data_IF_604664947132
#
_entry.id   IF_604664947132
#
_cell.length_a   1.000
_cell.length_b   1.000
_cell.length_c   1.000
_cell.angle_alpha   90.00
_cell.angle_beta   90.00
_cell.angle_gamma   90.00
#
_symmetry.space_group_name_H-M   'P 1'
#
loop_
_entity.id
_entity.type
_entity.pdbx_description
1 polymer ?
#
# COMPACT_ATOMS: atom_id res chain seq x y z
N UNK A 1 -62.23 16.38 -31.34
CA UNK A 1 -61.38 17.51 -31.88
C UNK A 1 -60.41 16.64 -32.12
N UNK A 2 -58.95 15.89 -33.13
CA UNK A 2 -58.54 16.29 -34.02
C UNK A 2 -57.27 16.99 -34.26
N UNK A 3 -56.55 16.72 -34.95
CA UNK A 3 -56.01 16.11 -35.92
C UNK A 3 -55.54 15.47 -36.30
N UNK A 4 -54.85 14.36 -37.30
CA UNK A 4 -53.83 13.10 -37.43
C UNK A 4 -52.07 13.95 -37.93
N UNK A 5 -51.18 13.42 -37.47
CA UNK A 5 -50.79 12.46 -38.12
C UNK A 5 -48.88 12.67 -38.11
N UNK A 6 -47.98 11.85 -38.50
CA UNK A 6 -47.87 10.49 -39.28
C UNK A 6 -46.17 10.17 -38.74
N UNK A 7 -44.95 9.34 -38.56
CA UNK A 7 -45.63 7.60 -39.09
C UNK A 7 -44.72 7.37 -40.44
N UNK A 8 -43.26 6.76 -40.17
CA UNK A 8 -42.83 5.82 -40.94
C UNK A 8 -41.84 4.55 -40.17
N UNK A 9 -41.39 3.67 -40.76
CA UNK A 9 -41.31 2.62 -40.02
C UNK A 9 -39.39 2.00 -39.98
N UNK A 10 -39.20 1.22 -38.87
CA UNK A 10 -38.21 0.34 -39.10
C UNK A 10 -36.24 1.00 -39.38
N UNK A 11 -35.58 -0.15 -38.71
CA UNK A 11 -35.54 -1.60 -38.95
C UNK A 11 -35.12 -2.22 -37.98
N UNK A 12 -35.11 -3.50 -37.34
CA UNK A 12 -34.32 -4.27 -35.94
C UNK A 12 -33.57 -5.35 -36.93
N UNK A 13 -32.66 -5.91 -36.10
CA UNK A 13 -31.48 -6.94 -36.52
C UNK A 13 -32.30 -8.12 -36.87
N UNK A 14 -31.53 -8.73 -37.78
CA UNK A 14 -32.21 -10.01 -38.06
C UNK A 14 -31.21 -11.50 -37.70
N UNK A 15 -31.60 -12.32 -37.39
CA UNK A 15 -31.66 -13.79 -36.50
C UNK A 15 -31.43 -15.24 -37.69
N UNK A 16 -30.60 -16.11 -37.44
CA UNK A 16 -30.28 -17.34 -37.85
C UNK A 16 -31.07 -18.29 -39.15
N UNK A 17 -29.70 -18.71 -39.63
CA UNK A 17 -29.69 -20.06 -39.91
C UNK A 17 -28.41 -20.02 -40.48
N UNK A 18 -27.68 -21.60 -40.31
CA UNK A 18 -27.49 -23.26 -40.07
C UNK A 18 -27.90 -23.84 -41.53
N UNK A 19 -27.09 -24.58 -41.93
CA UNK A 19 -26.57 -25.86 -42.38
C UNK A 19 -27.05 -25.79 -44.22
N UNK A 20 -26.54 -26.84 -45.23
CA UNK A 20 -25.92 -28.08 -44.80
C UNK A 20 -25.01 -28.40 -46.19
N UNK A 21 -24.22 -29.54 -46.05
CA UNK A 21 -23.28 -29.90 -46.93
C UNK A 21 -24.04 -30.24 -48.65
N UNK A 22 -23.47 -30.60 -49.44
CA UNK A 22 -22.99 -31.64 -50.17
C UNK A 22 -21.75 -31.51 -51.04
N UNK A 23 -21.21 -32.95 -51.96
CA UNK A 23 -20.17 -32.86 -52.18
C UNK A 23 -19.76 -33.43 -53.75
N UNK A 24 -18.86 -33.05 -54.58
CA UNK A 24 -18.45 -33.96 -55.69
C UNK A 24 -18.79 -33.96 -56.95
N UNK A 25 -17.78 -33.67 -58.05
CA UNK A 25 -17.75 -33.51 -59.28
C UNK A 25 -16.28 -33.47 -59.89
N UNK A 26 -15.55 -34.46 -60.43
CA UNK A 26 -13.99 -34.22 -61.10
C UNK A 26 -14.29 -34.15 -62.49
N UNK A 27 -13.46 -33.46 -63.08
CA UNK A 27 -13.24 -33.59 -64.55
C UNK A 27 -12.02 -32.86 -65.07
N UNK A 28 -10.84 -33.45 -64.79
CA UNK A 28 -9.75 -33.61 -65.75
C UNK A 28 -9.12 -32.58 -67.16
N UNK A 29 -8.44 -32.05 -67.13
CA UNK A 29 -7.25 -32.17 -68.53
C UNK A 29 -7.39 -30.36 -68.24
N UNK A 30 -5.86 -30.46 -68.58
CA UNK A 30 -5.84 -29.11 -69.50
C UNK A 30 -3.99 -28.56 -68.94
N UNK A 31 -3.30 -29.09 -69.61
CA UNK A 31 -1.62 -28.57 -69.28
C UNK A 31 -1.28 -26.97 -69.74
N UNK A 32 -1.13 -26.21 -68.84
CA UNK A 32 -0.14 -25.14 -69.13
C UNK A 32 0.09 -24.47 -68.45
N UNK A 33 2.04 -23.91 -68.88
CA UNK A 33 2.80 -23.23 -67.73
C UNK A 33 2.64 -21.67 -67.12
N UNK A 34 2.14 -21.45 -65.69
CA UNK A 34 2.24 -20.19 -65.47
C UNK A 34 2.51 -20.21 -63.86
N UNK A 35 3.07 -19.69 -63.01
CA UNK A 35 3.58 -19.30 -62.00
C UNK A 35 2.83 -19.97 -61.22
N UNK A 36 3.44 -20.39 -59.61
CA UNK A 36 3.17 -21.28 -58.48
C UNK A 36 1.63 -20.38 -57.60
N UNK A 37 1.16 -21.65 -57.12
CA UNK A 37 0.06 -21.37 -56.12
C UNK A 37 0.25 -20.89 -54.94
N UNK A 38 0.28 -19.83 -54.42
CA UNK A 38 0.79 -19.05 -52.86
C UNK A 38 -0.08 -20.05 -52.12
N UNK A 39 0.41 -20.80 -50.93
CA UNK A 39 -0.73 -21.14 -50.07
C UNK A 39 -1.13 -20.29 -49.27
N UNK A 40 -2.23 -20.88 -48.41
CA UNK A 40 -2.74 -19.92 -47.13
C UNK A 40 -1.58 -19.50 -46.79
N UNK A 41 -0.47 -20.26 -46.28
CA UNK A 41 0.50 -20.12 -45.53
C UNK A 41 1.17 -18.14 -46.33
N UNK A 42 1.05 -17.85 -46.99
CA UNK A 42 1.67 -16.85 -47.73
C UNK A 42 0.64 -15.90 -48.02
N UNK A 43 -0.45 -15.74 -46.85
CA UNK A 43 -1.80 -15.11 -46.67
C UNK A 43 -0.61 -14.22 -45.10
N UNK A 44 -0.20 -14.65 -44.44
CA UNK A 44 -0.33 -14.61 -42.80
C UNK A 44 1.64 -13.86 -42.78
N UNK A 45 1.95 -13.92 -43.97
CA UNK A 45 3.23 -13.57 -44.01
C UNK A 45 3.67 -12.29 -44.73
N UNK A 46 2.67 -11.55 -44.58
CA UNK A 46 2.93 -10.08 -45.13
C UNK A 46 1.94 -9.29 -44.76
N UNK A 47 1.26 -8.83 -43.08
CA UNK A 47 1.04 -7.71 -42.19
C UNK A 47 2.45 -7.09 -42.21
N UNK A 48 2.79 -6.33 -42.76
CA UNK A 48 4.20 -5.31 -42.77
C UNK A 48 3.16 -4.80 -40.51
N UNK A 49 4.69 -5.12 -40.39
CA UNK A 49 3.95 -4.34 -39.04
C UNK A 49 3.87 -2.95 -38.82
N UNK A 50 2.09 -2.15 -38.46
CA UNK A 50 2.06 -0.92 -38.96
C UNK A 50 2.19 -0.33 -37.63
N UNK A 51 3.74 0.45 -37.60
CA UNK A 51 4.41 1.36 -35.99
C UNK A 51 2.92 2.28 -36.62
N UNK A 52 2.23 2.24 -35.44
CA UNK A 52 0.78 2.71 -34.90
C UNK A 52 1.82 3.96 -34.35
N UNK A 53 1.52 5.57 -34.95
CA UNK A 53 2.14 6.38 -34.60
C UNK A 53 1.30 7.00 -33.42
N UNK A 54 2.74 7.42 -32.15
CA UNK A 54 1.94 7.72 -30.83
C UNK A 54 2.74 9.17 -29.86
N UNK A 55 2.04 10.18 -29.50
CA UNK A 55 2.55 11.14 -29.06
C UNK A 55 3.11 11.23 -27.81
N UNK A 56 3.17 10.31 -27.26
CA UNK A 56 3.45 10.03 -26.07
C UNK A 56 5.18 10.36 -26.13
N UNK A 57 6.33 10.69 -27.04
CA UNK A 57 7.48 11.22 -26.72
C UNK A 57 7.52 12.27 -26.91
N UNK A 58 6.38 13.37 -27.35
CA UNK A 58 6.37 14.45 -27.56
C UNK A 58 5.67 15.04 -26.47
N UNK A 59 4.79 14.53 -25.70
CA UNK A 59 4.04 15.22 -24.34
C UNK A 59 5.17 14.73 -23.35
N UNK A 60 5.85 13.25 -23.32
CA UNK A 60 7.08 13.25 -22.16
C UNK A 60 7.66 14.46 -22.17
N UNK A 61 8.55 14.98 -23.82
CA UNK A 61 8.86 16.36 -23.52
C UNK A 61 8.79 17.28 -22.93
N UNK A 62 7.53 17.57 -23.14
CA UNK A 62 6.94 19.02 -23.19
C UNK A 62 6.62 18.75 -21.36
N UNK A 63 6.25 17.76 -21.08
CA UNK A 63 6.61 17.69 -19.30
C UNK A 63 7.81 17.82 -19.26
N UNK A 64 8.86 17.09 -19.43
CA UNK A 64 10.15 17.68 -19.00
C UNK A 64 10.63 18.87 -19.16
N UNK A 65 10.10 19.50 -20.03
CA UNK A 65 10.79 21.23 -20.37
C UNK A 65 9.99 21.67 -19.55
N UNK A 66 8.38 21.86 -19.29
CA UNK A 66 7.84 22.58 -18.32
C UNK A 66 8.27 22.38 -16.89
N UNK A 67 9.19 21.19 -16.44
CA UNK A 67 9.33 20.92 -14.84
C UNK A 67 10.92 21.72 -15.38
N UNK A 68 11.32 21.84 -16.52
CA UNK A 68 12.27 22.80 -16.51
C UNK A 68 12.50 24.38 -16.20
N UNK A 69 11.38 24.55 -15.82
CA UNK A 69 11.26 26.43 -15.89
C UNK A 69 11.29 26.52 -14.60
N UNK A 70 11.85 27.88 -13.97
CA UNK A 70 11.84 28.01 -12.21
C UNK A 70 10.72 28.68 -12.18
N UNK A 71 9.88 27.82 -12.00
CA UNK A 71 8.79 28.25 -11.49
C UNK A 71 8.05 27.83 -10.04
N UNK A 72 7.30 28.98 -9.60
CA UNK A 72 7.09 28.36 -8.05
C UNK A 72 5.74 29.25 -7.84
N UNK A 73 4.35 28.56 -7.47
CA UNK A 73 3.62 29.23 -6.68
C UNK A 73 3.90 29.88 -5.57
N UNK A 74 2.53 30.50 -4.97
CA UNK A 74 2.96 31.57 -4.05
C UNK A 74 1.17 31.76 -3.80
N UNK A 75 1.14 31.00 -2.61
CA UNK A 75 -0.46 31.23 -2.05
C UNK A 75 -0.69 32.27 -1.17
N UNK A 76 -1.37 32.73 -0.39
CA UNK A 76 -1.93 33.86 0.07
C UNK A 76 -1.03 34.24 1.38
N UNK A 77 -0.30 33.39 1.75
CA UNK A 77 0.67 33.48 3.11
C UNK A 77 2.36 33.13 2.19
N UNK A 78 2.64 33.68 1.03
CA UNK A 78 3.57 33.35 0.59
C UNK A 78 4.48 32.21 0.80
N UNK A 79 4.01 31.22 0.54
CA UNK A 79 4.42 29.91 1.00
C UNK A 79 4.47 29.14 -0.71
N UNK A 80 6.06 29.39 -0.75
CA UNK A 80 6.15 28.70 -2.16
C UNK A 80 6.09 27.19 -2.22
N UNK A 81 5.82 26.96 -3.46
CA UNK A 81 5.35 25.55 -3.86
C UNK A 81 6.03 25.70 -5.38
N UNK A 82 7.07 24.92 -5.31
CA UNK A 82 7.98 24.52 -7.08
C UNK A 82 7.03 23.41 -7.52
N UNK A 83 7.75 23.38 -8.92
CA UNK A 83 7.38 22.46 -10.02
C UNK A 83 7.82 21.04 -9.53
N UNK A 84 9.05 21.27 -8.67
CA UNK A 84 9.62 19.69 -8.22
C UNK A 84 8.89 19.42 -6.93
N UNK A 85 8.15 19.68 -6.79
CA UNK A 85 7.25 19.28 -5.31
C UNK A 85 6.70 18.08 -5.21
N UNK A 86 6.11 17.71 -6.36
CA UNK A 86 5.73 16.05 -6.44
C UNK A 86 6.44 15.27 -7.28
N UNK A 87 6.77 13.89 -6.63
CA UNK A 87 7.10 12.74 -7.84
C UNK A 87 6.26 12.50 -8.88
N UNK A 88 6.83 12.19 -9.75
CA UNK A 88 6.25 12.01 -11.50
C UNK A 88 7.11 11.11 -11.63
N UNK A 89 6.21 9.89 -12.43
CA UNK A 89 6.78 8.88 -13.45
C UNK A 89 6.00 9.15 -14.96
N UNK A 90 7.29 9.04 -15.49
CA UNK A 90 7.54 9.04 -16.89
C UNK A 90 7.62 8.15 -17.91
N UNK A 91 6.85 6.74 -17.69
CA UNK A 91 7.26 5.72 -18.13
C UNK A 91 8.29 5.17 -17.48
N UNK A 92 9.61 4.61 -18.03
CA UNK A 92 10.73 3.85 -17.00
C UNK A 92 11.42 5.18 -15.71
N UNK A 93 11.29 6.85 -16.39
CA UNK A 93 11.60 7.38 -15.47
C UNK A 93 11.07 7.61 -14.43
N UNK A 94 11.77 7.99 -13.27
CA UNK A 94 10.84 8.43 -12.28
C UNK A 94 11.52 9.93 -11.57
N UNK A 95 10.74 10.97 -12.17
CA UNK A 95 11.39 12.33 -11.60
C UNK A 95 11.55 12.34 -9.74
N UNK A 96 12.62 12.26 -8.91
CA UNK A 96 12.60 12.98 -7.56
C UNK A 96 11.65 13.93 -7.03
N UNK A 97 10.82 13.84 -6.57
CA UNK A 97 10.09 15.19 -6.03
C UNK A 97 10.29 15.04 -4.90
N UNK A 98 10.39 16.27 -4.26
CA UNK A 98 10.92 16.70 -2.65
C UNK A 98 10.21 15.77 -1.34
N UNK A 99 8.67 15.39 -1.65
CA UNK A 99 7.71 14.46 -0.53
C UNK A 99 7.93 13.20 -0.24
N UNK A 100 7.64 12.69 0.81
CA UNK A 100 7.62 11.68 0.99
C UNK A 100 6.08 10.73 0.34
N UNK A 101 6.53 9.18 0.37
CA UNK A 101 4.62 8.82 -0.27
C UNK A 101 4.08 8.72 0.55
N UNK A 102 2.62 9.24 -0.07
CA UNK A 102 1.33 8.95 1.00
C UNK A 102 0.72 7.36 0.68
N UNK A 103 1.09 6.97 -0.86
CA UNK A 103 0.23 5.64 -0.52
C UNK A 103 0.11 4.88 0.64
N UNK A 104 0.90 4.74 1.81
CA UNK A 104 0.46 4.06 3.22
C UNK A 104 -0.83 4.64 3.46
N UNK A 105 -1.47 5.92 3.37
CA UNK A 105 -2.42 6.50 3.49
C UNK A 105 -3.46 5.94 3.28
N UNK A 106 -3.25 5.94 1.77
CA UNK A 106 -4.61 5.97 0.45
C UNK A 106 -4.59 4.70 0.40
N UNK A 107 -3.94 3.56 1.26
CA UNK A 107 -4.16 2.50 1.04
C UNK A 107 -4.88 2.00 2.12
N UNK A 108 -5.63 3.03 3.09
CA UNK A 108 -6.43 2.77 4.15
C UNK A 108 -7.82 3.06 3.55
N UNK A 109 -8.36 3.89 2.84
CA UNK A 109 -9.67 4.41 1.86
C UNK A 109 -10.14 3.65 0.86
N UNK A 110 -11.40 3.66 0.67
CA UNK A 110 -12.00 2.67 0.08
C UNK A 110 -12.97 3.99 -0.82
N UNK A 111 -11.55 3.76 -1.86
CA UNK A 111 -11.85 4.38 -3.47
C UNK A 111 -12.61 3.87 -4.49
N UNK A 112 -13.41 2.52 -4.17
CA UNK A 112 -14.00 1.87 -5.31
C UNK A 112 -15.42 2.32 -5.78
N UNK A 113 -15.55 2.92 -7.17
CA UNK A 113 -16.98 3.43 -7.50
C UNK A 113 -17.01 4.85 -7.19
N UNK A 114 -16.24 5.85 -5.97
CA UNK A 114 -16.48 6.91 -5.18
C UNK A 114 -16.45 8.35 -6.16
N UNK A 115 -16.76 9.04 -6.03
CA UNK A 115 -17.16 10.47 -6.38
C UNK A 115 -15.99 11.08 -4.97
N UNK A 116 -14.47 11.43 -6.22
CA UNK A 116 -13.41 12.08 -5.19
C UNK A 116 -12.98 13.89 -5.23
N UNK A 117 -12.55 14.75 -4.46
CA UNK A 117 -12.62 16.26 -4.47
C UNK A 117 -10.81 16.14 -4.01
N UNK A 118 -10.27 16.54 -4.58
CA UNK A 118 -8.74 16.63 -4.20
C UNK A 118 -8.45 18.35 -3.84
N UNK A 119 -7.73 18.78 -3.12
CA UNK A 119 -8.51 19.82 -2.88
C UNK A 119 -6.99 20.45 -2.56
N UNK A 120 -6.05 21.32 -3.33
CA UNK A 120 -4.54 21.97 -3.66
C UNK A 120 -4.22 20.36 -4.29
N UNK A 121 -4.96 20.01 -5.72
CA UNK A 121 -4.24 18.84 -6.30
C UNK A 121 -2.76 19.05 -6.95
N UNK A 122 -2.48 20.33 -7.07
CA UNK A 122 -1.17 20.08 -7.83
C UNK A 122 -0.90 19.73 -9.20
N UNK A 123 0.09 19.25 -9.28
CA UNK A 123 0.50 18.50 -10.57
C UNK A 123 -0.57 16.89 -10.53
N UNK A 124 -1.29 16.54 -9.87
CA UNK A 124 -2.11 15.32 -9.65
C UNK A 124 -2.03 14.12 -9.47
N UNK A 125 -0.94 14.09 -8.50
CA UNK A 125 -0.09 12.76 -7.93
C UNK A 125 -1.40 12.14 -7.08
N UNK A 126 -1.57 12.74 -5.29
CA UNK A 126 -3.01 12.30 -5.36
C UNK A 126 -4.19 12.17 -6.47
N UNK A 127 -4.75 12.80 -6.98
CA UNK A 127 -6.20 12.69 -7.58
C UNK A 127 -5.57 11.52 -8.42
N UNK A 128 -5.01 10.86 -9.07
CA UNK A 128 -4.31 9.91 -9.68
C UNK A 128 -3.94 9.11 -8.89
N UNK A 129 -3.81 8.91 -7.85
CA UNK A 129 -3.36 7.55 -6.85
C UNK A 129 -4.74 6.88 -6.34
N UNK A 130 -6.01 7.90 -6.12
CA UNK A 130 -6.88 7.92 -6.09
C UNK A 130 -8.12 6.98 -6.79
N UNK A 131 -7.50 7.11 -8.13
CA UNK A 131 -8.33 7.04 -8.99
C UNK A 131 -7.34 5.51 -9.74
N UNK A 132 -6.32 5.60 -9.60
CA UNK A 132 -5.77 3.89 -9.26
C UNK A 132 -6.82 2.78 -8.58
N UNK A 133 -6.58 3.45 -7.08
CA UNK A 133 -7.27 2.87 -6.15
C UNK A 133 -9.03 2.49 -6.42
N UNK A 134 -9.51 2.87 -7.48
CA UNK A 134 -10.80 2.76 -8.11
C UNK A 134 -11.90 3.78 -8.11
N UNK A 135 -11.71 5.15 -7.72
CA UNK A 135 -12.63 6.00 -7.81
C UNK A 135 -13.21 5.96 -9.22
N UNK A 136 -14.56 6.05 -9.22
CA UNK A 136 -15.06 6.78 -10.36
C UNK A 136 -14.81 7.81 -11.16
N UNK A 137 -15.24 9.21 -10.20
CA UNK A 137 -14.71 10.17 -10.46
C UNK A 137 -13.56 10.94 -9.71
N UNK A 138 -12.89 11.60 -10.08
CA UNK A 138 -11.76 12.34 -9.25
C UNK A 138 -11.45 13.87 -10.01
N UNK A 139 -12.00 14.68 -9.38
CA UNK A 139 -12.11 15.97 -9.66
C UNK A 139 -10.72 17.05 -8.43
N UNK A 140 -9.93 17.63 -9.28
CA UNK A 140 -8.76 18.31 -8.82
C UNK A 140 -9.23 19.40 -8.72
N UNK A 141 -9.12 20.31 -7.40
CA UNK A 141 -8.80 21.32 -7.14
C UNK A 141 -7.72 22.62 -7.22
N UNK A 142 -7.18 23.15 -8.16
CA UNK A 142 -6.11 24.10 -7.81
C UNK A 142 -6.14 25.55 -8.42
N UNK A 143 -5.43 26.35 -7.30
CA UNK A 143 -5.76 27.77 -7.84
C UNK A 143 -4.82 28.06 -8.59
N UNK A 144 -3.61 27.24 -9.23
CA UNK A 144 -2.41 27.63 -10.11
C UNK A 144 -2.77 27.06 -11.49
N UNK A 145 -2.75 28.31 -12.93
CA UNK A 145 -3.43 27.56 -13.93
C UNK A 145 -2.30 26.81 -14.79
N UNK A 146 -1.12 27.01 -13.92
CA UNK A 146 0.13 25.99 -14.74
C UNK A 146 -0.02 24.85 -13.91
N UNK A 147 -0.18 24.46 -12.79
CA UNK A 147 -0.40 23.27 -12.29
C UNK A 147 -1.76 22.40 -13.02
N UNK A 148 -3.24 22.95 -12.90
CA UNK A 148 -3.86 22.78 -13.58
C UNK A 148 -3.63 22.14 -15.01
N UNK A 149 -2.85 23.09 -15.83
CA UNK A 149 -2.59 22.40 -17.73
C UNK A 149 -1.39 21.13 -17.31
N UNK A 150 -0.58 21.80 -16.66
CA UNK A 150 0.45 19.98 -16.63
C UNK A 150 -0.24 18.82 -15.95
N UNK A 151 -0.90 18.97 -15.17
CA UNK A 151 -1.78 17.74 -14.52
C UNK A 151 -2.47 17.26 -15.63
N UNK A 152 -3.35 18.31 -16.86
CA UNK A 152 -3.98 17.80 -17.61
C UNK A 152 -3.34 16.85 -18.49
N UNK A 153 -1.99 17.55 -18.84
CA UNK A 153 -0.79 17.04 -19.70
C UNK A 153 -0.10 15.39 -19.22
N UNK A 154 -0.20 15.32 -17.60
CA UNK A 154 0.08 14.31 -16.85
C UNK A 154 -0.72 13.15 -17.44
N UNK A 155 -1.99 13.55 -17.68
CA UNK A 155 -2.95 12.40 -17.43
C UNK A 155 -3.20 11.75 -18.73
N UNK A 156 -3.46 12.78 -20.23
CA UNK A 156 -2.80 12.30 -21.31
C UNK A 156 -1.88 11.80 -21.36
N UNK A 157 -0.34 12.06 -21.06
CA UNK A 157 0.82 11.17 -21.22
C UNK A 157 0.18 9.51 -20.26
N UNK A 158 -0.19 9.55 -18.92
CA UNK A 158 -0.64 8.18 -19.01
C UNK A 158 -1.59 7.50 -19.34
N UNK A 159 -2.81 8.27 -19.83
CA UNK A 159 -4.09 7.29 -20.61
C UNK A 159 -4.51 7.23 -19.10
N UNK A 160 -4.92 8.24 -18.19
CA UNK A 160 -5.65 8.14 -17.45
C UNK A 160 -6.93 8.89 -17.91
N UNK A 161 -8.01 8.21 -17.79
CA UNK A 161 -9.63 9.15 -17.68
C UNK A 161 -10.11 8.60 -16.00
N UNK A 162 -11.54 9.51 -16.27
CA UNK A 162 -12.03 9.78 -14.92
C UNK A 162 -11.36 10.32 -13.79
N UNK A 163 -10.55 11.40 -14.14
CA UNK A 163 -9.96 12.61 -13.56
C UNK A 163 -10.09 13.72 -14.23
N UNK A 164 -10.23 14.85 -13.23
CA UNK A 164 -10.07 16.30 -13.98
C UNK A 164 -9.42 17.19 -13.19
N UNK A 165 -9.04 18.37 -14.10
CA UNK A 165 -8.47 19.40 -13.55
C UNK A 165 -9.08 20.66 -13.70
N UNK A 166 -9.37 21.53 -12.38
CA UNK A 166 -10.06 22.54 -12.52
C UNK A 166 -9.49 23.77 -11.71
N UNK A 167 -9.26 24.91 -12.44
CA UNK A 167 -8.95 25.85 -11.58
C UNK A 167 -9.09 26.71 -10.68
N UNK A 168 -9.38 26.49 -9.67
CA UNK A 168 -10.10 27.05 -8.46
C UNK A 168 -9.64 27.50 -7.33
N UNK A 169 -10.39 28.81 -6.85
CA UNK A 169 -9.81 28.95 -5.09
C UNK A 169 -10.23 28.47 -4.09
N UNK A 170 -9.58 27.08 -3.27
CA UNK A 170 -10.10 26.50 -2.59
C UNK A 170 -10.78 27.32 -0.66
N UNK A 171 -10.22 28.49 -0.96
CA UNK A 171 -11.59 29.51 -0.32
C UNK A 171 -12.08 30.06 -0.24
N UNK A 172 -13.25 29.98 -1.33
CA UNK A 172 -14.21 30.51 -1.82
C UNK A 172 -15.58 29.60 -1.53
N UNK A 173 -16.18 29.69 -0.71
CA UNK A 173 -17.17 28.50 -0.47
C UNK A 173 -18.47 28.23 -1.89
N UNK A 174 -18.52 29.28 -2.65
CA UNK A 174 -19.18 29.22 -3.49
C UNK A 174 -18.45 28.14 -5.02
N UNK A 175 -17.32 27.94 -4.62
CA UNK A 175 -17.00 26.98 -5.68
C UNK A 175 -17.87 25.32 -5.46
N UNK A 176 -18.48 25.07 -4.93
CA UNK A 176 -18.60 24.05 -3.62
C UNK A 176 -19.78 23.82 -4.41
N UNK A 177 -20.43 23.30 -5.86
CA UNK A 177 -21.65 23.15 -6.03
C UNK A 177 -22.12 21.54 -6.43
N UNK A 178 -20.93 20.38 -6.12
CA UNK A 178 -21.12 18.94 -6.23
C UNK A 178 -21.26 18.58 -4.96
N UNK A 179 -21.81 17.30 -4.70
CA UNK A 179 -21.70 16.65 -4.03
C UNK A 179 -20.39 15.60 -3.94
N UNK A 180 -19.69 14.93 -3.30
CA UNK A 180 -18.60 14.10 -3.45
C UNK A 180 -18.65 12.86 -1.96
N UNK A 181 -18.26 11.74 -2.29
CA UNK A 181 -17.96 10.80 -1.34
C UNK A 181 -17.09 10.95 -0.36
N UNK A 182 -16.15 11.26 -0.96
CA UNK A 182 -14.49 11.44 -0.17
C UNK A 182 -14.00 12.92 -1.07
N UNK A 183 -13.69 13.89 0.12
CA UNK A 183 -13.12 14.99 -0.09
C UNK A 183 -11.32 15.02 0.31
N UNK A 184 -10.53 15.08 -0.16
CA UNK A 184 -9.18 15.09 0.21
C UNK A 184 -8.43 16.11 0.34
N UNK A 185 -7.84 16.42 1.19
CA UNK A 185 -7.13 18.02 1.76
C UNK A 185 -5.84 17.80 2.36
N UNK A 186 -4.69 17.71 1.49
CA UNK A 186 -3.24 16.83 1.79
C UNK A 186 -2.62 17.95 1.91
N UNK A 187 -2.08 18.71 3.36
CA UNK A 187 -1.63 20.01 3.85
C UNK A 187 -1.84 21.60 3.08
N UNK A 188 -3.43 20.97 2.86
CA UNK A 188 -4.32 22.75 2.82
C UNK A 188 -4.85 23.33 3.55
N UNK A 189 -4.59 22.54 4.71
CA UNK A 189 -6.08 22.64 5.81
C UNK A 189 -5.96 24.31 6.23
N UNK A 190 -5.19 25.08 6.61
CA UNK A 190 -5.12 26.87 6.96
C UNK A 190 -5.89 27.32 5.86
N UNK A 191 -5.93 26.49 3.92
CA UNK A 191 -7.33 27.63 3.23
C UNK A 191 -8.79 26.98 3.45
N UNK A 192 -8.38 25.43 3.83
CA UNK A 192 -9.93 24.92 3.66
C UNK A 192 -10.43 25.55 5.40
N UNK A 193 -9.79 25.86 6.28
CA UNK A 193 -10.39 25.86 7.42
C UNK A 193 -11.85 27.04 7.51
N UNK A 194 -11.97 28.21 7.43
CA UNK A 194 -12.83 28.74 6.86
C UNK A 194 -13.97 28.83 6.14
N UNK A 195 -13.74 27.42 5.25
CA UNK A 195 -14.58 26.65 4.56
C UNK A 195 -15.44 25.41 5.40
N UNK A 196 -14.70 24.90 5.90
CA UNK A 196 -15.60 23.50 6.85
C UNK A 196 -16.74 23.22 6.74
N UNK A 197 -17.09 24.24 7.03
CA UNK A 197 -18.68 23.96 7.28
C UNK A 197 -19.49 23.51 5.47
N UNK A 198 -19.20 24.39 4.64
CA UNK A 198 -19.67 24.11 3.22
C UNK A 198 -19.02 22.72 2.90
N UNK A 199 -17.93 22.34 3.09
CA UNK A 199 -16.69 21.14 2.68
C UNK A 199 -17.74 20.25 3.72
N UNK A 200 -17.88 20.12 4.81
CA UNK A 200 -18.79 19.28 5.43
C UNK A 200 -20.27 19.25 5.06
N UNK A 201 -20.73 20.10 4.43
CA UNK A 201 -21.93 20.05 3.22
C UNK A 201 -22.29 18.95 2.27
N UNK A 202 -21.15 19.55 1.65
CA UNK A 202 -20.73 18.47 -0.04
C UNK A 202 -20.14 17.04 0.38
N UNK A 203 -19.39 16.45 1.79
CA UNK A 203 -18.99 15.36 1.90
C UNK A 203 -20.05 14.05 2.40
N UNK A 204 -20.51 13.15 1.77
CA UNK A 204 -21.36 12.80 2.03
C UNK A 204 -21.04 11.13 2.83
N UNK A 205 -19.41 10.97 2.82
CA UNK A 205 -19.01 9.81 4.08
C UNK A 205 -17.89 10.89 4.71
N UNK A 206 -16.72 10.96 4.08
CA UNK A 206 -15.47 11.77 4.96
C UNK A 206 -14.45 12.35 4.13
N UNK A 207 -14.11 13.01 4.65
CA UNK A 207 -13.29 14.17 4.60
C UNK A 207 -11.92 13.69 5.47
N UNK A 208 -10.82 13.82 4.47
CA UNK A 208 -8.98 13.08 4.84
C UNK A 208 -8.47 14.63 4.87
N UNK A 209 -7.63 15.17 5.71
CA UNK A 209 -7.23 15.95 6.11
C UNK A 209 -5.65 15.29 6.59
N UNK A 210 -4.30 16.10 6.07
CA UNK A 210 -3.33 16.04 6.53
C UNK A 210 -3.13 17.31 7.31
N UNK A 211 -2.37 17.74 8.17
CA UNK A 211 -1.67 18.36 9.16
C UNK A 211 -0.60 18.88 8.67
N UNK A 212 -0.14 20.25 9.46
CA UNK A 212 0.88 21.23 8.84
C UNK A 212 2.11 21.05 9.70
N UNK A 213 2.09 20.64 11.31
CA UNK A 213 2.51 20.62 12.19
C UNK A 213 1.43 20.37 13.39
N UNK A 214 2.16 19.14 14.41
CA UNK A 214 1.62 18.85 15.47
C UNK A 214 1.59 19.16 16.90
N UNK A 215 2.55 20.12 17.23
CA UNK A 215 3.41 20.21 18.44
C UNK A 215 2.01 21.00 18.98
N UNK A 216 1.39 20.71 20.25
CA UNK A 216 1.00 21.57 21.11
C UNK A 216 -0.68 21.62 20.23
N UNK A 217 -1.16 21.14 19.45
CA UNK A 217 -2.01 22.19 18.28
C UNK A 217 -2.69 20.98 17.55
N UNK A 218 -2.52 19.32 17.75
CA UNK A 218 -3.84 18.61 17.16
C UNK A 218 -5.38 18.92 17.44
N UNK A 219 -5.44 18.89 18.69
CA UNK A 219 -7.10 19.14 19.07
C UNK A 219 -7.19 20.41 19.38
N UNK A 220 -7.02 21.76 19.26
CA UNK A 220 -7.55 22.87 19.10
C UNK A 220 -7.09 22.85 17.81
N UNK A 221 -6.53 22.98 16.76
CA UNK A 221 -6.29 23.17 15.94
C UNK A 221 -6.53 22.80 14.50
N UNK A 222 -6.89 21.59 14.64
CA UNK A 222 -7.43 20.36 14.04
C UNK A 222 -8.47 19.79 13.68
N UNK A 223 -8.37 18.54 14.89
CA UNK A 223 -9.55 17.76 15.68
C UNK A 223 -11.13 18.74 15.32
N UNK A 224 -10.69 19.90 16.89
CA UNK A 224 -11.25 20.76 17.43
C UNK A 224 -12.87 21.78 16.26
N UNK A 225 -12.08 22.24 15.36
CA UNK A 225 -12.71 22.90 14.26
C UNK A 225 -13.45 21.86 13.72
N UNK A 226 -12.58 20.71 13.03
CA UNK A 226 -13.69 19.74 11.72
C UNK A 226 -14.64 19.25 12.54
N UNK A 227 -14.46 18.56 13.85
CA UNK A 227 -15.42 18.22 14.51
C UNK A 227 -16.63 18.57 15.08
N UNK A 228 -16.94 19.82 14.76
CA UNK A 228 -18.38 20.48 15.06
C UNK A 228 -18.87 20.24 13.77
N UNK A 229 -18.28 19.39 12.63
CA UNK A 229 -19.04 19.34 11.54
C UNK A 229 -19.23 17.92 11.42
N UNK A 230 -17.79 17.11 11.37
CA UNK A 230 -17.87 16.03 10.94
C UNK A 230 -16.95 14.74 12.54
N UNK A 231 -17.63 14.77 13.17
CA UNK A 231 -17.62 14.30 14.80
C UNK A 231 -16.40 13.00 14.75
N UNK A 232 -16.97 12.44 13.97
CA UNK A 232 -16.11 11.16 14.25
C UNK A 232 -14.84 10.78 13.50
N UNK A 233 -13.53 10.41 13.90
CA UNK A 233 -12.43 10.61 13.25
C UNK A 233 -11.81 9.26 13.38
N UNK A 234 -10.68 9.08 12.76
CA UNK A 234 -9.50 8.30 12.49
C UNK A 234 -8.43 8.69 12.35
N UNK A 235 -7.52 8.36 12.90
CA UNK A 235 -5.92 8.50 12.60
C UNK A 235 -5.41 7.72 12.29
N UNK A 236 -4.91 7.56 10.63
CA UNK A 236 -4.60 7.04 9.58
C UNK A 236 -2.63 7.06 10.03
N UNK A 237 -2.29 7.60 10.64
CA UNK A 237 -0.71 7.49 10.62
C UNK A 237 0.40 8.80 10.66
N UNK A 238 0.95 9.06 11.12
CA UNK A 238 2.25 10.40 10.95
C UNK A 238 2.53 10.73 9.55
N UNK A 239 2.61 12.04 8.99
CA UNK A 239 3.33 11.70 7.78
C UNK A 239 4.59 13.25 7.79
N UNK A 240 5.55 12.25 7.74
CA UNK A 240 7.16 13.37 7.13
C UNK A 240 6.71 14.00 5.93
N UNK A 241 8.15 15.14 6.58
CA UNK A 241 8.24 16.27 5.06
C UNK A 241 9.55 16.17 4.14
N UNK A 242 9.50 14.93 3.27
CA UNK A 242 10.47 13.99 2.89
C UNK A 242 12.09 13.78 3.51
N UNK A 243 12.23 14.58 4.49
CA UNK A 243 13.44 13.95 5.50
C UNK A 243 12.82 13.70 6.82
N UNK A 244 13.85 13.24 7.62
CA UNK A 244 13.86 12.55 8.91
C UNK A 244 13.73 14.26 9.88
N UNK A 245 12.25 15.00 10.07
CA UNK A 245 12.20 15.92 10.93
C UNK A 245 12.12 15.34 12.65
N UNK A 246 12.45 17.26 13.40
CA UNK A 246 12.72 16.49 15.16
C UNK A 246 10.74 16.12 15.51
N UNK A 247 10.55 15.63 16.40
CA UNK A 247 9.05 14.88 16.60
C UNK A 247 8.14 15.77 16.62
N UNK A 248 8.44 17.16 16.88
CA UNK A 248 7.40 18.35 17.06
C UNK A 248 7.17 19.09 15.79
N UNK A 249 7.61 18.55 14.67
CA UNK A 249 7.18 18.82 13.23
C UNK A 249 6.33 17.85 12.34
N UNK A 250 6.22 16.90 13.15
CA UNK A 250 5.39 15.55 12.36
C UNK A 250 4.20 16.12 11.99
N UNK A 251 3.25 15.52 11.12
CA UNK A 251 2.06 15.50 10.34
C UNK A 251 1.16 14.33 10.91
N UNK A 252 -0.01 14.52 10.76
CA UNK A 252 -1.31 13.51 11.04
C UNK A 252 -1.97 13.28 9.53
N UNK A 253 -2.16 11.91 9.54
CA UNK A 253 -3.26 11.89 8.47
C UNK A 253 -4.93 11.81 9.20
N UNK A 254 -5.59 12.25 8.86
CA UNK A 254 -6.93 11.69 9.63
C UNK A 254 -8.17 11.78 8.81
N UNK A 255 -8.91 10.72 9.08
CA UNK A 255 -10.38 10.89 8.20
C UNK A 255 -11.11 11.22 9.33
N UNK A 256 -12.47 12.07 8.83
CA UNK A 256 -13.38 12.42 9.26
C UNK A 256 -14.88 12.19 8.88
N UNK A 257 -15.86 11.83 9.81
CA UNK A 257 -16.97 11.85 8.94
C UNK A 257 -18.42 11.88 9.93
N UNK A 258 -19.84 12.11 9.56
CA UNK A 258 -20.75 12.10 10.46
C UNK A 258 -20.70 11.67 11.34
N UNK A 259 -20.81 10.30 10.87
CA UNK A 259 -21.27 9.19 11.62
C UNK A 259 -20.12 7.74 11.16
N UNK A 260 -20.16 6.82 12.53
CA UNK A 260 -19.75 5.20 12.40
C UNK A 260 -19.68 4.52 10.91
N UNK A 261 -20.76 4.69 10.34
CA UNK A 261 -21.15 3.97 9.70
C UNK A 261 -20.82 5.05 7.95
N UNK A 262 -20.37 6.28 7.98
CA UNK A 262 -19.71 6.87 7.24
C UNK A 262 -17.85 7.04 6.98
N UNK A 263 -17.83 6.99 8.49
CA UNK A 263 -16.74 6.33 8.50
C UNK A 263 -16.31 4.75 8.27
N UNK A 264 -17.09 3.83 8.17
CA UNK A 264 -17.10 2.52 8.05
C UNK A 264 -16.94 2.01 6.50
N UNK A 265 -17.35 3.41 5.57
CA UNK A 265 -17.36 3.49 4.30
C UNK A 265 -16.62 3.76 3.65
N UNK A 266 -16.19 5.13 4.22
CA UNK A 266 -14.68 6.15 3.43
C UNK A 266 -13.47 4.97 3.91
N UNK A 267 -13.33 4.18 4.79
CA UNK A 267 -12.25 3.25 5.13
C UNK A 267 -12.29 1.97 4.15
N UNK A 268 -10.71 1.85 3.52
CA UNK A 268 -10.91 0.40 2.87
C UNK A 268 -11.34 -0.64 3.17
N UNK A 269 -12.41 -1.52 2.84
CA UNK A 269 -12.33 -2.33 3.67
C UNK A 269 -11.45 -3.22 4.42
N UNK A 270 -11.66 -2.72 6.22
CA UNK A 270 -10.62 -2.60 6.94
C UNK A 270 -9.79 -4.46 7.03
N UNK A 271 -8.35 -4.04 6.12
CA UNK A 271 -8.34 -5.31 5.27
C UNK A 271 -8.42 -6.83 5.92
N UNK A 272 -9.67 -7.18 5.12
CA UNK A 272 -10.53 -7.86 5.79
C UNK A 272 -9.90 -8.67 7.16
N UNK A 273 -9.93 -7.99 8.35
CA UNK A 273 -9.33 -8.48 9.44
C UNK A 273 -10.13 -9.19 10.10
N UNK A 274 -10.04 -10.46 10.02
CA UNK A 274 -10.41 -11.56 10.86
C UNK A 274 -9.57 -11.70 12.11
N UNK A 275 -10.19 -11.42 13.09
CA UNK A 275 -9.39 -11.36 14.40
C UNK A 275 -9.05 -12.94 14.86
N UNK A 276 -8.23 -13.26 14.61
CA UNK A 276 -8.05 -14.77 15.00
C UNK A 276 -7.36 -14.89 16.56
N UNK A 277 -7.12 -16.27 16.89
CA UNK A 277 -6.88 -16.90 18.01
C UNK A 277 -5.43 -17.41 17.73
N UNK A 278 -4.43 -17.74 17.26
CA UNK A 278 -3.60 -18.43 16.65
C UNK A 278 -3.23 -19.66 17.70
N UNK A 279 -3.46 -20.30 17.49
CA UNK A 279 -2.87 -21.84 18.03
C UNK A 279 -1.17 -21.99 18.24
N UNK A 280 -0.71 -21.77 19.16
CA UNK A 280 0.59 -21.46 19.12
C UNK A 280 1.41 -22.89 18.84
N UNK A 281 1.14 -24.13 19.29
CA UNK A 281 1.22 -25.26 19.38
C UNK A 281 1.31 -25.76 18.40
N UNK A 282 0.13 -26.06 17.54
CA UNK A 282 -0.47 -26.29 15.86
C UNK A 282 0.88 -25.72 14.88
N UNK A 283 1.07 -24.07 15.24
CA UNK A 283 1.66 -23.96 14.17
C UNK A 283 2.78 -24.26 13.20
N UNK A 284 3.43 -24.28 12.30
CA UNK A 284 4.71 -25.09 11.18
C UNK A 284 5.51 -24.21 11.51
N UNK A 285 5.39 -22.79 11.50
CA UNK A 285 6.69 -21.48 11.09
C UNK A 285 7.90 -21.84 11.82
N UNK A 286 8.06 -22.49 13.50
CA UNK A 286 8.87 -22.79 13.74
C UNK A 286 9.85 -23.90 13.54
N UNK A 287 9.09 -25.35 12.97
CA UNK A 287 9.34 -26.29 12.96
C UNK A 287 10.78 -26.79 13.33
N UNK A 288 11.42 -26.69 12.85
CA UNK A 288 12.68 -27.24 12.34
C UNK A 288 13.35 -26.66 13.83
N UNK A 289 12.99 -25.90 14.19
CA UNK A 289 13.79 -25.00 15.79
C UNK A 289 13.38 -26.55 16.64
N UNK A 290 11.86 -26.62 16.77
CA UNK A 290 11.56 -27.54 18.05
C UNK A 290 11.46 -28.89 17.87
N UNK A 291 11.67 -29.06 16.70
CA UNK A 291 11.90 -30.91 16.01
C UNK A 291 13.43 -31.19 16.60
N UNK A 292 14.12 -30.21 16.63
CA UNK A 292 15.83 -30.20 16.18
C UNK A 292 16.59 -29.71 17.86
N UNK A 293 15.80 -28.98 18.95
CA UNK A 293 15.88 -28.63 19.88
C UNK A 293 15.22 -29.51 20.86
N UNK A 294 15.92 -29.62 22.19
CA UNK A 294 14.88 -30.83 23.31
C UNK A 294 15.09 -30.16 24.35
N UNK A 295 14.57 -28.99 24.94
CA UNK A 295 14.60 -28.28 26.52
C UNK A 295 13.01 -29.22 27.27
N UNK A 296 13.20 -28.86 28.47
CA UNK A 296 12.16 -29.04 29.63
C UNK A 296 11.79 -27.70 29.64
N UNK A 297 11.84 -26.91 29.47
CA UNK A 297 11.61 -25.07 29.44
C UNK A 297 12.39 -24.31 29.29
N UNK A 298 11.71 -23.40 28.61
CA UNK A 298 12.41 -21.45 28.28
C UNK A 298 13.26 -21.23 29.01
N UNK A 299 14.01 -21.45 30.62
CA UNK A 299 15.05 -20.88 31.09
C UNK A 299 15.95 -22.16 30.86
N UNK A 300 15.10 -23.32 30.88
CA UNK A 300 16.46 -24.07 30.28
C UNK A 300 17.16 -24.27 28.95
N UNK A 301 16.33 -23.42 27.79
CA UNK A 301 16.88 -23.23 26.71
C UNK A 301 17.65 -21.78 26.83
N UNK A 302 17.07 -20.58 27.35
CA UNK A 302 17.58 -19.68 27.56
C UNK A 302 19.55 -20.12 28.00
N UNK A 303 19.41 -20.98 29.23
CA UNK A 303 20.60 -21.72 29.88
C UNK A 303 21.74 -22.60 28.76
N UNK A 304 20.88 -23.18 27.97
CA UNK A 304 21.50 -23.69 26.98
C UNK A 304 22.35 -22.44 26.08
N UNK A 305 21.78 -21.48 25.14
CA UNK A 305 21.85 -21.04 24.54
C UNK A 305 22.51 -19.58 24.90
N UNK A 306 22.68 -19.22 26.20
CA UNK A 306 23.85 -18.51 26.96
C UNK A 306 25.01 -19.03 27.03
N UNK A 307 24.76 -20.36 27.44
CA UNK A 307 26.63 -21.08 26.97
C UNK A 307 27.30 -21.30 25.27
N UNK A 308 26.18 -21.43 24.42
CA UNK A 308 26.38 -21.34 22.90
C UNK A 308 27.50 -20.21 22.38
N UNK A 309 29.02 -20.62 22.17
CA UNK A 309 29.93 -19.56 20.80
C UNK A 309 29.26 -19.70 19.65
N UNK A 310 28.93 -18.76 19.65
CA UNK A 310 28.60 -17.72 17.87
C UNK A 310 29.59 -16.99 17.14
N UNK A 311 30.17 -17.65 16.29
CA UNK A 311 31.06 -16.85 15.70
C UNK A 311 29.97 -16.30 14.54
N UNK A 312 29.40 -15.38 14.59
CA UNK A 312 28.30 -14.63 13.66
C UNK A 312 28.41 -14.13 12.34
N UNK A 313 30.15 -13.63 11.88
CA UNK A 313 30.36 -13.99 10.64
C UNK A 313 30.77 -15.03 9.99
N UNK A 314 30.93 -16.51 10.49
CA UNK A 314 30.80 -17.61 9.83
C UNK A 314 29.57 -18.03 10.20
N UNK A 315 28.78 -17.86 10.52
CA UNK A 315 27.47 -18.32 10.63
C UNK A 315 26.28 -17.87 9.93
N UNK A 316 26.60 -16.31 9.68
CA UNK A 316 25.73 -15.53 8.49
C UNK A 316 25.58 -16.26 7.10
N UNK A 317 26.66 -16.77 6.68
CA UNK A 317 26.72 -17.06 5.59
C UNK A 317 26.26 -18.85 5.75
N UNK A 318 25.79 -18.84 6.50
CA UNK A 318 24.72 -20.56 6.47
C UNK A 318 23.27 -20.56 5.80
N UNK A 319 23.34 -21.09 4.82
CA UNK A 319 21.53 -21.57 4.14
C UNK A 319 20.39 -21.48 4.92
N UNK A 320 20.61 -21.46 6.13
CA UNK A 320 19.64 -21.48 7.04
C UNK A 320 18.98 -20.04 7.22
N UNK A 321 19.67 -19.56 7.32
CA UNK A 321 19.76 -17.63 7.16
C UNK A 321 18.98 -17.41 5.89
N UNK A 322 19.22 -17.39 4.83
CA UNK A 322 19.54 -16.93 3.30
C UNK A 322 17.64 -17.92 3.29
N UNK A 323 17.39 -19.42 3.39
CA UNK A 323 16.45 -19.83 2.71
C UNK A 323 15.35 -20.14 3.90
N UNK A 324 15.40 -19.86 5.01
CA UNK A 324 14.76 -20.28 6.14
C UNK A 324 14.08 -19.03 7.20
N UNK A 325 14.37 -18.05 6.93
CA UNK A 325 13.54 -17.02 8.30
C UNK A 325 12.72 -17.26 9.02
N UNK A 326 11.97 -18.22 8.71
CA UNK A 326 10.89 -18.39 9.81
C UNK A 326 11.14 -19.82 10.36
N UNK A 327 11.72 -20.57 10.43
CA UNK A 327 11.90 -21.98 10.65
C UNK A 327 13.54 -22.10 10.78
N UNK A 328 14.41 -21.11 10.38
CA UNK A 328 15.80 -21.65 10.55
C UNK A 328 16.43 -21.60 11.57
N UNK A 329 17.00 -22.39 12.36
CA UNK A 329 17.67 -23.20 13.92
C UNK A 329 18.94 -21.93 14.01
N UNK A 330 19.81 -21.50 13.11
CA UNK A 330 20.41 -20.55 13.00
C UNK A 330 20.04 -18.95 13.22
N UNK A 331 19.20 -18.75 12.94
CA UNK A 331 18.25 -17.59 12.85
C UNK A 331 17.49 -17.51 14.49
N UNK A 332 16.97 -18.19 15.58
CA UNK A 332 16.64 -18.44 16.03
C UNK A 332 17.51 -18.80 17.45
N UNK A 333 18.81 -18.79 17.53
CA UNK A 333 20.01 -18.94 18.19
C UNK A 333 20.25 -17.66 18.15
N UNK A 334 20.64 -17.61 17.08
CA UNK A 334 21.49 -15.55 17.09
C UNK A 334 20.20 -14.72 17.72
N UNK A 335 19.07 -15.03 17.77
CA UNK A 335 17.92 -13.81 18.53
C UNK A 335 17.81 -14.22 19.85
N UNK A 336 17.72 -15.61 20.52
CA UNK A 336 17.99 -16.00 22.03
C UNK A 336 19.19 -16.03 22.43
N UNK A 337 20.71 -15.85 21.50
CA UNK A 337 21.68 -15.06 22.24
C UNK A 337 22.06 -13.74 22.71
N UNK A 338 21.14 -12.82 21.44
CA UNK A 338 21.25 -11.63 21.90
C UNK A 338 19.75 -11.09 23.06
N UNK A 339 19.33 -12.10 23.11
CA UNK A 339 18.02 -12.10 24.69
C UNK A 339 18.75 -12.14 25.86
N UNK A 340 19.52 -12.93 25.80
CA UNK A 340 20.69 -13.52 26.86
C UNK A 340 22.17 -12.30 27.17
N UNK A 341 22.29 -11.72 26.41
CA UNK A 341 23.15 -10.51 26.14
C UNK A 341 22.46 -9.38 27.11
N UNK A 342 21.58 -9.00 26.56
CA UNK A 342 20.06 -8.12 26.91
C UNK A 342 19.92 -8.26 28.30
N UNK A 343 19.34 -9.27 29.09
CA UNK A 343 19.10 -10.37 30.25
C UNK A 343 20.88 -9.70 31.20
N UNK A 344 21.86 -10.03 30.99
CA UNK A 344 23.12 -10.69 31.34
C UNK A 344 23.94 -8.85 31.31
N UNK A 345 23.64 -7.79 30.61
CA UNK A 345 24.27 -7.01 30.70
C UNK A 345 23.70 -5.33 29.90
N UNK A 346 22.09 -5.78 29.62
CA UNK A 346 21.59 -4.79 29.12
C UNK A 346 21.83 -4.08 28.01
N UNK A 347 22.70 -5.35 27.37
CA UNK A 347 22.92 -4.47 26.27
C UNK A 347 21.89 -4.61 24.42
N UNK A 348 21.65 -3.43 23.96
CA UNK A 348 20.52 -3.66 23.16
C UNK A 348 21.02 -3.16 21.16
N UNK A 349 22.18 -2.95 21.19
CA UNK A 349 22.43 -1.96 20.21
C UNK A 349 24.32 -2.57 19.59
N UNK A 350 25.09 -1.95 19.03
CA UNK A 350 26.31 -2.81 18.89
C UNK A 350 26.87 -3.65 19.73
N UNK A 351 27.21 -4.60 19.31
CA UNK A 351 27.98 -5.77 20.22
C UNK A 351 26.85 -6.68 20.57
N UNK A 352 25.90 -6.58 20.70
CA UNK A 352 24.35 -7.53 20.93
C UNK A 352 24.44 -8.31 19.51
N UNK A 353 24.61 -9.64 19.69
CA UNK A 353 24.90 -10.60 18.55
C UNK A 353 23.89 -10.32 17.61
N UNK A 354 22.23 -10.03 18.09
CA UNK A 354 21.67 -10.04 16.75
C UNK A 354 20.86 -8.66 16.80
N UNK A 355 21.72 -7.66 17.40
CA UNK A 355 21.89 -6.30 16.23
C UNK A 355 22.69 -6.22 15.10
N UNK A 356 23.89 -6.48 15.46
CA UNK A 356 24.64 -6.91 14.59
C UNK A 356 24.04 -8.06 13.74
N UNK A 357 23.78 -8.68 13.64
CA UNK A 357 23.30 -9.86 12.38
C UNK A 357 21.87 -8.93 11.59
N UNK A 358 21.24 -7.86 12.48
CA UNK A 358 20.49 -7.49 11.84
C UNK A 358 20.37 -6.04 10.90
N UNK A 359 21.81 -5.66 11.42
CA UNK A 359 22.34 -4.48 11.04
C UNK A 359 22.93 -5.12 9.25
N UNK A 360 23.81 -5.87 10.05
CA UNK A 360 24.97 -5.87 9.29
C UNK A 360 24.25 -7.17 7.78
N UNK A 361 23.84 -8.27 8.02
CA UNK A 361 23.27 -9.49 7.52
C UNK A 361 21.86 -9.01 6.82
N UNK A 362 20.80 -9.27 7.42
CA UNK A 362 19.97 -9.10 7.17
C UNK A 362 18.95 -8.36 6.34
N UNK A 363 19.46 -6.83 6.73
CA UNK A 363 18.72 -5.99 6.16
C UNK A 363 19.51 -5.22 4.74
N UNK A 364 20.83 -6.03 4.40
CA UNK A 364 21.39 -6.14 2.66
C UNK A 364 20.62 -7.01 2.15
N UNK A 365 20.47 -7.68 2.66
CA UNK A 365 19.69 -9.01 1.68
C UNK A 365 18.43 -8.89 1.24
N UNK A 366 17.42 -7.70 1.61
CA UNK A 366 16.50 -7.04 0.97
C UNK A 366 15.15 -8.72 1.29
N UNK A 367 15.48 -9.36 1.93
CA UNK A 367 14.30 -10.26 2.36
C UNK A 367 12.86 -9.62 2.57
N UNK A 368 12.57 -7.61 3.61
CA UNK A 368 11.60 -7.06 3.21
C UNK A 368 12.05 -5.72 2.72
N UNK A 369 12.06 -5.03 1.37
CA UNK A 369 12.41 -3.75 0.66
C UNK A 369 12.54 -2.94 1.71
N UNK A 370 11.39 -2.23 2.55
CA UNK A 370 11.01 -1.30 3.10
C UNK A 370 11.74 -1.43 4.26
N UNK A 371 11.48 -2.77 5.51
CA UNK A 371 12.18 -3.05 5.97
C UNK A 371 13.61 -2.67 6.15
N UNK A 372 14.52 -3.20 4.93
CA UNK A 372 15.69 -3.39 4.49
C UNK A 372 16.20 -1.88 4.42
N UNK A 373 15.82 -0.66 4.30
CA UNK A 373 16.42 0.39 3.93
C UNK A 373 15.64 1.61 5.37
N UNK A 374 14.74 0.98 6.51
CA UNK A 374 14.66 1.61 7.58
C UNK A 374 15.56 1.11 8.21
N UNK A 375 16.25 -0.47 8.30
CA UNK A 375 17.25 -0.71 9.20
C UNK A 375 18.42 -0.58 9.07
N UNK A 376 18.68 0.62 8.22
CA UNK A 376 19.95 1.47 8.15
C UNK A 376 19.75 2.43 8.97
N UNK A 377 18.61 3.13 9.74
CA UNK A 377 18.94 3.92 10.63
C UNK A 377 19.02 3.34 12.07
N UNK A 378 20.14 3.42 13.05
CA UNK A 378 20.38 2.58 14.21
C UNK A 378 19.67 2.85 15.25
N UNK A 379 18.27 4.44 15.20
CA UNK A 379 17.37 4.46 16.10
C UNK A 379 16.17 3.32 15.82
N UNK A 380 15.86 3.23 14.68
CA UNK A 380 15.12 2.21 13.65
C UNK A 380 15.31 0.45 14.31
N UNK A 381 16.60 0.35 14.05
CA UNK A 381 17.19 -0.86 14.32
C UNK A 381 16.88 -1.09 16.25
N UNK A 382 17.22 0.10 16.77
CA UNK A 382 17.75 -0.46 18.59
C UNK A 382 15.99 -0.33 18.85
N UNK A 383 14.88 0.41 18.32
CA UNK A 383 13.90 0.41 18.77
C UNK A 383 13.00 -1.02 18.29
N UNK A 384 13.07 -1.44 17.04
CA UNK A 384 12.95 -2.77 16.74
C UNK A 384 13.48 -3.81 17.36
N UNK A 385 14.31 -3.72 18.23
CA UNK A 385 15.17 -4.77 18.87
C UNK A 385 14.58 -4.52 20.16
N UNK A 386 14.57 -3.68 21.09
CA UNK A 386 13.97 -3.49 22.18
C UNK A 386 12.52 -3.91 22.20
N UNK A 387 11.64 -3.39 21.31
CA UNK A 387 10.27 -4.14 20.91
C UNK A 387 10.46 -5.67 21.01
N UNK A 388 11.31 -6.32 20.01
CA UNK A 388 11.15 -7.74 20.28
C UNK A 388 11.49 -8.57 21.60
N UNK A 389 12.80 -7.76 22.22
CA UNK A 389 13.12 -8.55 23.86
C UNK A 389 12.34 -7.97 24.98
N UNK A 390 11.04 -7.29 24.57
CA UNK A 390 9.98 -6.62 25.57
C UNK A 390 9.20 -7.62 25.01
N UNK A 391 8.69 -7.84 24.35
CA UNK A 391 7.72 -9.09 23.68
C UNK A 391 7.61 -10.24 24.16
N UNK A 392 9.59 -10.47 24.68
CA UNK A 392 9.98 -11.74 25.06
C UNK A 392 9.43 -11.80 26.92
N UNK A 393 10.43 -10.57 27.06
CA UNK A 393 10.53 -10.45 28.64
C UNK A 393 8.83 -10.77 29.48
N UNK A 394 7.90 -10.08 28.56
CA UNK A 394 6.21 -10.52 28.99
C UNK A 394 6.03 -11.93 28.59
N UNK A 395 6.10 -12.46 27.56
CA UNK A 395 6.41 -13.93 27.66
C UNK A 395 6.78 -15.07 29.37
N UNK A 396 8.19 -14.65 29.31
CA UNK A 396 8.68 -15.45 30.41
C UNK A 396 8.39 -15.04 31.46
N UNK A 397 7.80 -13.86 31.86
CA UNK A 397 7.06 -13.38 33.23
C UNK A 397 5.82 -14.18 33.24
N UNK A 398 4.87 -13.89 32.40
CA UNK A 398 3.50 -13.96 32.27
C UNK A 398 3.05 -14.49 31.51
N UNK A 399 3.18 -15.62 30.86
CA UNK A 399 3.13 -16.29 29.56
C UNK A 399 1.35 -16.98 29.42
N UNK A 400 0.96 -17.46 30.21
CA UNK A 400 -0.65 -17.30 30.07
C UNK A 400 -1.48 -16.37 30.34
N UNK A 401 -0.57 -14.96 30.78
CA UNK A 401 -1.87 -13.74 30.75
C UNK A 401 -1.17 -12.70 29.95
N UNK A 402 -0.13 -12.59 29.25
CA UNK A 402 0.62 -11.38 28.46
C UNK A 402 -0.36 -11.68 26.86
N UNK A 403 -0.70 -10.89 26.73
CA UNK A 403 -1.80 -10.61 25.22
C UNK A 403 -0.30 -9.22 25.26
N UNK A 404 0.47 -10.02 23.61
CA UNK A 404 1.01 -8.81 22.74
C UNK A 404 0.22 -8.18 21.62
N UNK A 405 0.54 -7.36 21.01
CA UNK A 405 0.02 -6.98 19.89
C UNK A 405 0.13 -7.87 18.94
N UNK A 406 -1.33 -7.97 18.17
CA UNK A 406 -1.41 -8.84 17.28
C UNK A 406 -0.34 -9.45 15.58
N UNK A 407 -0.31 -10.59 15.76
CA UNK A 407 0.56 -11.24 14.59
C UNK A 407 -0.13 -10.93 13.65
N UNK A 408 0.32 -10.52 12.52
CA UNK A 408 -0.25 -10.18 10.99
C UNK A 408 -0.36 -11.60 10.22
N UNK A 409 -1.36 -11.98 9.75
CA UNK A 409 -1.22 -12.89 8.49
C UNK A 409 -1.43 -12.38 7.31
N UNK A 410 -0.93 -12.23 6.56
CA UNK A 410 -0.58 -11.74 5.19
C UNK A 410 -1.44 -12.50 4.02
N UNK A 411 -2.74 -12.78 3.55
CA UNK A 411 -2.95 -12.93 2.45
C UNK A 411 -3.33 -12.62 1.48
N UNK A 412 -2.75 -13.64 0.06
CA UNK A 412 -2.03 -12.77 -1.26
C UNK A 412 -3.93 -13.65 -1.87
N UNK A 413 -4.12 -14.42 -1.44
CA UNK A 413 -5.60 -14.95 -1.94
C UNK A 413 -5.06 -15.97 -3.06
N UNK A 414 -3.69 -16.29 -3.19
CA UNK A 414 -3.12 -17.19 -4.23
C UNK A 414 -2.91 -18.62 -3.32
N UNK A 415 -3.46 -19.52 -3.04
CA UNK A 415 -2.96 -20.82 -2.54
C UNK A 415 -1.75 -21.05 -2.84
N UNK A 416 -0.86 -20.74 -3.79
CA UNK A 416 0.45 -21.37 -4.46
C UNK A 416 1.42 -20.00 -4.16
N UNK A 417 0.70 -18.63 -3.40
CA UNK A 417 1.70 -18.11 -2.74
C UNK A 417 1.34 -18.10 -1.40
N UNK A 418 0.22 -18.42 -0.48
CA UNK A 418 0.03 -18.54 0.58
C UNK A 418 0.43 -20.40 1.15
N UNK A 419 1.66 -20.16 0.98
CA UNK A 419 2.33 -21.36 1.62
C UNK A 419 2.38 -21.51 3.16
N UNK A 420 3.10 -20.41 3.97
CA UNK A 420 2.63 -20.08 4.95
C UNK A 420 1.45 -20.53 6.22
N UNK A 421 1.35 -21.81 6.91
CA UNK A 421 0.38 -22.51 7.75
C UNK A 421 0.57 -22.29 9.06
N UNK A 422 -0.59 -21.97 9.82
CA UNK A 422 -1.18 -21.54 10.89
C UNK A 422 -2.17 -22.24 11.22
N UNK A 423 -2.75 -21.87 12.16
CA UNK A 423 -4.32 -22.75 12.48
C UNK A 423 -4.80 -21.64 13.64
N UNK A 424 -5.84 -21.62 13.84
CA UNK A 424 -6.95 -21.41 14.91
C UNK A 424 -7.07 -21.71 16.43
N UNK A 425 -7.62 -21.60 17.42
CA UNK A 425 -7.48 -21.83 18.50
C UNK A 425 -9.08 -22.03 18.76
N UNK A 426 -9.77 -21.56 18.38
CA UNK A 426 -11.56 -21.68 18.42
C UNK A 426 -11.99 -22.76 17.67
N UNK A 427 -11.91 -23.27 16.10
CA UNK A 427 -12.21 -24.14 15.60
C UNK A 427 -11.42 -24.84 15.09
N UNK A 428 -10.10 -24.42 15.15
CA UNK A 428 -8.74 -25.29 14.48
C UNK A 428 -8.64 -25.31 13.34
N UNK A 429 -9.41 -24.90 12.37
CA UNK A 429 -8.70 -24.35 10.48
C UNK A 429 -7.44 -23.76 10.34
N UNK A 430 -7.11 -24.28 9.31
CA UNK A 430 -6.11 -23.83 8.60
C UNK A 430 -5.95 -22.60 8.43
N UNK A 431 -5.58 -21.71 8.73
CA UNK A 431 -5.21 -19.99 8.38
C UNK A 431 -3.55 -20.16 7.64
N UNK A 432 -4.43 -20.10 6.49
CA UNK A 432 -2.73 -19.99 4.92
C UNK A 432 -2.64 -17.99 4.89
N UNK A 433 -1.32 -17.74 4.85
CA UNK A 433 -0.73 -16.62 4.31
C UNK A 433 1.01 -16.94 3.49
N UNK A 434 0.67 -16.11 2.84
CA UNK A 434 2.24 -15.50 2.12
C UNK A 434 2.98 -14.86 2.99
N UNK A 435 2.82 -14.15 3.97
CA UNK A 435 4.29 -13.28 4.80
C UNK A 435 3.02 -13.40 6.42
N UNK A 436 4.52 -13.34 7.38
CA UNK A 436 3.95 -13.29 8.58
C UNK A 436 4.69 -11.92 9.28
N UNK A 437 4.08 -11.19 10.00
CA UNK A 437 4.78 -10.38 10.99
C UNK A 437 4.63 -10.28 12.25
N UNK A 438 5.20 -10.17 13.00
CA UNK A 438 5.40 -10.10 14.48
C UNK A 438 5.62 -12.20 14.63
N UNK A 439 6.64 -12.47 14.01
CA UNK A 439 6.47 -14.03 13.84
C UNK A 439 7.66 -14.45 15.28
N UNK A 440 8.57 -13.51 15.79
CA UNK A 440 8.27 -13.69 16.71
C UNK A 440 8.08 -13.72 18.27
N UNK A 441 6.90 -12.69 18.08
CA UNK A 441 6.22 -13.27 19.73
C UNK A 441 5.40 -14.80 19.38
N UNK A 442 4.71 -15.53 18.21
CA UNK A 442 5.02 -16.78 18.14
C UNK A 442 6.32 -17.64 18.45
N UNK A 443 7.39 -17.42 18.03
CA UNK A 443 8.19 -18.21 19.07
C UNK A 443 8.87 -17.90 20.34
N UNK A 444 8.41 -16.90 21.10
CA UNK A 444 8.40 -16.43 22.34
C UNK A 444 7.12 -17.18 23.01
N UNK A 445 5.92 -17.20 22.25
CA UNK A 445 5.12 -17.69 23.26
C UNK A 445 5.27 -18.70 22.88
N UNK A 446 6.25 -19.95 21.95
CA UNK A 446 5.91 -21.15 21.78
C UNK A 446 7.14 -21.97 23.33
N UNK A 447 8.16 -20.64 23.20
CA UNK A 447 8.89 -21.17 24.23
C UNK A 447 8.94 -21.33 25.61
N UNK A 448 7.78 -20.40 25.76
CA UNK A 448 7.49 -19.92 27.09
C UNK A 448 5.88 -20.47 27.63
N UNK A 449 5.50 -21.35 26.38
CA UNK A 449 4.17 -22.06 27.15
C UNK A 449 2.87 -21.43 27.17
N UNK A 450 2.64 -20.60 26.42
CA UNK A 450 1.76 -20.33 25.85
C UNK A 450 1.01 -21.19 24.85
N UNK A 451 -0.20 -21.10 25.21
CA UNK A 451 -1.12 -21.94 24.56
C UNK A 451 -1.94 -21.46 23.04
N UNK A 452 -1.84 -19.77 23.16
CA UNK A 452 -2.83 -19.02 22.04
C UNK A 452 -2.30 -17.91 22.21
N UNK A 453 -2.63 -17.03 21.40
CA UNK A 453 -1.97 -15.09 20.90
C UNK A 453 -2.76 -14.48 19.94
N UNK A 454 -3.35 -13.32 20.49
CA UNK A 454 -3.88 -12.94 18.96
C UNK A 454 -3.46 -12.55 17.28
N UNK A 455 -4.09 -13.28 17.03
CA UNK A 455 -3.55 -12.93 15.31
C UNK A 455 -4.78 -11.96 14.57
N UNK A 456 -4.33 -11.24 13.57
CA UNK A 456 -5.00 -10.33 12.38
C UNK A 456 -4.85 -10.60 11.15
N UNK A 457 -5.58 -11.63 10.51
CA UNK A 457 -5.41 -12.03 9.01
C UNK A 457 -5.70 -10.89 8.31
N UNK A 458 -5.05 -10.50 7.27
CA UNK A 458 -4.75 -8.83 6.59
C UNK A 458 -4.84 -9.47 4.75
N UNK A 459 -5.78 -8.98 4.15
CA UNK A 459 -5.61 -9.22 2.88
C UNK A 459 -4.69 -8.13 2.22
N UNK A 460 -3.63 -9.07 1.63
CA UNK A 460 -2.97 -8.24 1.26
C UNK A 460 -3.14 -7.08 -0.12
N UNK A 461 -2.47 -6.35 -0.17
CA UNK A 461 -2.35 -5.64 -1.96
C UNK A 461 -2.13 -6.39 -2.41
N UNK A 462 -2.14 -6.84 -3.64
CA UNK A 462 -1.61 -8.45 -4.53
C UNK A 462 -0.30 -7.17 -5.03
N UNK A 463 0.71 -7.52 -5.20
CA UNK A 463 1.59 -7.16 -5.89
C UNK A 463 1.80 -7.42 -7.48
#
# INVERSE_FOLDING_TARGET
MGVRSTGIDNVGPPRAATEGSTESSCRSHGRGRGNGIRTSRDVEATLKQIEIPTIKPALKRLILEALGVGYSSAGKDNIATGNHYQSLTLGDERTAGFRTDRNPFLDQIDFRGKRVLDLGSNLGEISRAARARGAALVDGYEYDPFFVEMAQVLDAYNGTTGVSFFQRDITDPEIYVDHYDLVLAFSVFTYIHPVLERLAEITDEALVVETHKLDGNLDKGYLGPVRRFLPIYKVLGESDWGRALPANERRAVVVFARDEACLARSLGRVSRSSRCSINVQRTTLQRVFFDSAKFPDGEALLDEVRSLEIDLDRVAHEDDLSKAVYSGRTYWQIFLKGYCQYLDGRLLGPGNIYYDYIVKFYAPRGHDPGVADALRDPLFALHRIASRFRDLDQFRQAPRKYVPAPVRLFQSGDSTRDRLVLYDAADGEPIRAARVDGWHRLFAARVFGATRIPGEVVESPLP
#
